data_IF_033043235430
#
_entry.id   IF_033043235430
#
_cell.length_a   1.000
_cell.length_b   1.000
_cell.length_c   1.000
_cell.angle_alpha   90.00
_cell.angle_beta   90.00
_cell.angle_gamma   90.00
#
_symmetry.space_group_name_H-M   'P 1'
#
loop_
_entity.id
_entity.type
_entity.pdbx_description
1 polymer ?
#
# COMPACT_ATOMS: atom_id res chain seq x y z
N UNK A 1 3.38 -14.98 31.35
CA UNK A 1 2.92 -13.03 31.60
C UNK A 1 2.90 -13.65 29.88
N UNK A 2 1.14 -13.38 30.59
CA UNK A 2 0.37 -13.08 29.11
C UNK A 2 0.57 -11.94 28.35
N UNK A 3 1.18 -12.13 26.88
CA UNK A 3 1.14 -10.95 26.31
C UNK A 3 -0.41 -10.47 25.73
N UNK A 4 -0.63 -9.06 26.12
CA UNK A 4 -1.85 -8.32 25.99
C UNK A 4 -1.91 -7.79 24.36
N UNK A 5 -1.62 -9.03 23.60
CA UNK A 5 -1.15 -8.29 22.04
C UNK A 5 -2.64 -7.90 21.50
N UNK A 6 -3.57 -8.55 21.38
CA UNK A 6 -5.05 -8.36 20.77
C UNK A 6 -5.70 -7.67 20.72
N UNK A 7 -6.12 -6.85 21.80
CA UNK A 7 -7.31 -5.48 21.56
C UNK A 7 -6.81 -4.46 20.85
N UNK A 8 -4.75 -3.91 20.78
CA UNK A 8 -4.61 -2.44 20.02
C UNK A 8 -4.90 -2.59 18.57
N UNK A 9 -4.41 -4.60 18.20
CA UNK A 9 -4.77 -4.42 16.49
C UNK A 9 -6.36 -4.49 16.06
N UNK A 10 -6.86 -5.04 16.86
CA UNK A 10 -8.64 -4.66 16.64
C UNK A 10 -9.17 -3.17 15.87
N UNK A 11 -8.15 -2.48 17.03
CA UNK A 11 -9.05 -0.80 17.17
C UNK A 11 -8.84 -0.31 16.05
N UNK A 12 -7.68 -0.48 15.69
CA UNK A 12 -6.67 -0.34 14.45
C UNK A 12 -6.69 -0.28 13.16
N UNK A 13 -7.60 -1.79 12.98
CA UNK A 13 -7.97 -2.20 11.68
C UNK A 13 -9.27 -1.43 11.69
N UNK A 14 -10.48 -1.26 12.98
CA UNK A 14 -11.92 -1.18 12.79
C UNK A 14 -11.36 0.82 12.54
N UNK A 15 -10.48 1.31 12.95
CA UNK A 15 -10.19 2.77 12.59
C UNK A 15 -10.02 3.14 10.93
N UNK A 16 -8.72 1.88 10.48
CA UNK A 16 -8.86 1.76 8.52
C UNK A 16 -10.03 1.70 8.28
N UNK A 17 -10.66 0.44 8.83
CA UNK A 17 -12.09 0.34 8.08
C UNK A 17 -12.85 1.49 7.99
N UNK A 18 -13.21 2.21 8.85
CA UNK A 18 -14.20 3.18 9.11
C UNK A 18 -13.36 4.42 8.44
N UNK A 19 -12.25 5.11 8.31
CA UNK A 19 -11.82 5.88 7.42
C UNK A 19 -11.68 5.36 6.09
N UNK A 20 -11.41 4.08 5.74
CA UNK A 20 -11.78 3.71 4.27
C UNK A 20 -12.87 4.01 3.70
N UNK A 21 -14.17 3.91 4.53
CA UNK A 21 -15.14 4.29 3.96
C UNK A 21 -15.44 5.38 3.85
N UNK A 22 -14.80 6.96 4.10
CA UNK A 22 -15.26 7.93 3.94
C UNK A 22 -14.55 8.21 2.13
N UNK A 23 -15.15 8.71 1.04
CA UNK A 23 -14.95 8.55 0.04
C UNK A 23 -13.43 9.87 -0.10
N UNK A 24 -12.84 11.12 0.78
CA UNK A 24 -12.62 12.01 0.64
C UNK A 24 -11.14 11.68 0.49
N UNK A 25 -10.44 12.57 0.00
CA UNK A 25 -8.86 12.25 -0.16
C UNK A 25 -8.15 13.19 1.45
N UNK A 26 -6.99 13.43 1.00
CA UNK A 26 -5.90 13.85 2.30
C UNK A 26 -6.31 15.85 2.23
N UNK A 27 -6.56 16.59 2.95
CA UNK A 27 -6.74 18.21 3.13
C UNK A 27 -5.54 18.56 2.07
N UNK A 28 -5.90 19.40 1.47
CA UNK A 28 -4.99 19.85 0.21
C UNK A 28 -3.65 20.47 0.95
N UNK A 29 -3.56 20.83 2.33
CA UNK A 29 -1.75 20.96 2.48
C UNK A 29 -0.87 19.41 3.08
N UNK A 30 -1.52 18.36 2.88
CA UNK A 30 -1.20 16.79 3.11
C UNK A 30 -1.26 16.62 1.30
N UNK A 31 -1.39 16.98 0.76
CA UNK A 31 -1.71 16.80 -1.06
C UNK A 31 -0.22 17.11 -1.91
N UNK A 32 -0.32 18.73 -1.40
CA UNK A 32 0.98 19.60 -1.52
C UNK A 32 2.35 18.71 -0.80
N UNK A 33 2.12 18.77 -0.10
CA UNK A 33 2.70 18.20 1.18
C UNK A 33 3.69 16.17 0.38
N UNK A 34 2.81 15.62 -0.30
CA UNK A 34 3.05 14.44 -0.52
C UNK A 34 3.42 14.74 -2.02
N UNK A 35 2.68 15.64 -2.93
CA UNK A 35 3.12 15.87 -4.29
C UNK A 35 4.88 16.46 -4.14
N UNK A 36 5.51 17.09 -2.93
CA UNK A 36 6.67 17.49 -2.90
C UNK A 36 7.69 16.46 -2.57
N UNK A 37 7.48 15.74 -2.34
CA UNK A 37 8.17 14.45 -1.97
C UNK A 37 8.36 13.02 -3.21
N UNK A 38 7.18 13.01 -3.88
CA UNK A 38 7.26 12.35 -5.30
C UNK A 38 8.37 12.86 -6.35
N UNK A 39 9.15 12.45 -6.99
CA UNK A 39 9.32 12.17 -8.33
C UNK A 39 8.26 12.82 -9.64
N UNK A 40 8.49 13.56 -10.84
CA UNK A 40 7.65 13.47 -11.49
C UNK A 40 6.39 12.10 -12.31
N UNK A 41 7.54 11.13 -12.49
CA UNK A 41 6.81 10.07 -12.86
C UNK A 41 5.84 9.53 -11.37
N UNK A 42 6.39 9.57 -10.49
CA UNK A 42 5.28 9.58 -9.16
C UNK A 42 4.59 9.73 -9.08
N UNK A 43 4.12 11.40 -8.64
CA UNK A 43 3.21 11.83 -9.16
C UNK A 43 1.86 11.83 -9.87
N UNK A 44 2.22 11.26 -11.38
CA UNK A 44 1.24 11.04 -11.93
C UNK A 44 0.68 9.20 -11.69
N UNK A 45 1.17 8.64 -10.88
CA UNK A 45 1.12 7.63 -9.90
C UNK A 45 0.02 8.12 -8.87
N UNK A 46 0.34 8.85 -7.76
CA UNK A 46 -0.23 9.37 -6.87
C UNK A 46 -1.38 9.89 -6.83
N UNK A 47 -1.75 10.54 -8.41
CA UNK A 47 -3.16 11.24 -9.25
C UNK A 47 -3.82 10.18 -9.01
N UNK A 48 -3.40 9.09 -9.52
CA UNK A 48 -4.62 7.80 -9.95
C UNK A 48 -4.90 7.09 -9.15
N UNK A 49 -3.66 6.93 -7.65
CA UNK A 49 -4.72 6.38 -6.21
C UNK A 49 -5.89 7.25 -5.91
N UNK A 50 -6.90 6.43 -5.38
CA UNK A 50 -7.94 6.91 -5.04
C UNK A 50 -7.82 7.93 -3.56
N UNK A 51 -8.65 8.70 -3.19
CA UNK A 51 -8.82 9.13 -2.13
C UNK A 51 -8.60 8.70 -0.80
N UNK A 52 -9.40 7.98 -0.79
CA UNK A 52 -9.22 7.22 0.86
C UNK A 52 -7.52 6.75 0.87
N UNK A 53 -7.12 5.68 -0.12
CA UNK A 53 -6.05 5.34 -0.37
C UNK A 53 -4.51 6.01 -0.16
N UNK A 54 -5.11 7.41 -0.74
CA UNK A 54 -3.84 8.89 -0.61
C UNK A 54 -3.89 9.17 0.68
N UNK A 55 -5.00 9.59 1.73
CA UNK A 55 -5.25 9.91 2.69
C UNK A 55 -4.67 8.95 3.74
N UNK A 56 -4.91 7.74 3.05
CA UNK A 56 -3.96 6.64 4.43
C UNK A 56 -2.36 6.78 4.08
N UNK A 57 -1.65 6.70 2.90
CA UNK A 57 -0.25 6.49 2.78
C UNK A 57 0.12 8.09 3.35
N UNK A 58 -0.31 9.02 2.82
CA UNK A 58 -0.21 10.84 3.97
C UNK A 58 0.24 9.83 5.40
N UNK A 59 -1.32 9.61 6.07
CA UNK A 59 -0.71 9.05 7.85
C UNK A 59 0.46 8.03 7.63
N UNK A 60 0.82 7.10 7.45
CA UNK A 60 1.88 6.05 7.13
C UNK A 60 3.45 6.85 6.87
N UNK A 61 3.34 8.08 5.93
CA UNK A 61 4.57 8.62 5.54
C UNK A 61 4.52 9.45 7.04
N UNK A 62 3.67 10.07 7.69
CA UNK A 62 4.02 10.89 8.60
C UNK A 62 4.57 10.18 9.35
N UNK A 63 3.61 9.17 10.15
CA UNK A 63 3.68 8.06 11.20
C UNK A 63 5.60 7.54 10.79
N UNK A 64 5.93 7.20 9.57
CA UNK A 64 7.42 6.76 9.36
C UNK A 64 8.57 7.88 9.69
N UNK A 65 7.98 9.10 9.14
CA UNK A 65 8.61 10.05 9.92
C UNK A 65 9.36 10.21 11.03
N UNK A 66 8.01 9.95 11.89
CA UNK A 66 8.35 10.10 13.04
C UNK A 66 8.80 8.80 13.80
N UNK A 67 8.51 7.93 13.30
CA UNK A 67 9.75 6.96 14.00
C UNK A 67 11.31 7.08 13.16
N UNK A 68 11.27 6.93 12.47
CA UNK A 68 12.49 7.51 12.16
C UNK A 68 13.57 9.09 12.31
N UNK A 69 12.98 9.57 12.33
CA UNK A 69 13.69 11.03 12.51
C UNK A 69 13.76 11.49 11.27
N UNK A 70 14.35 12.76 11.19
CA UNK A 70 14.53 13.79 9.87
C UNK A 70 15.77 13.22 8.88
N UNK A 71 16.95 12.52 10.15
CA UNK A 71 18.21 12.07 9.39
C UNK A 71 17.95 11.08 8.65
N UNK A 72 17.06 10.06 8.83
CA UNK A 72 16.65 8.68 7.75
C UNK A 72 15.42 9.07 7.73
N UNK A 73 14.56 10.20 7.34
CA UNK A 73 13.66 10.23 6.45
C UNK A 73 13.97 11.07 4.99
N UNK A 74 14.75 10.11 4.38
CA UNK A 74 15.19 10.61 2.84
C UNK A 74 13.90 10.59 2.21
N UNK A 75 13.82 11.31 1.21
CA UNK A 75 13.14 11.64 -0.20
C UNK A 75 12.21 10.30 -0.40
N UNK A 76 13.30 8.93 -0.66
CA UNK A 76 12.98 7.69 -1.41
C UNK A 76 12.21 6.99 -0.30
N UNK A 77 12.39 7.49 1.22
CA UNK A 77 11.64 6.26 2.08
C UNK A 77 10.07 7.11 2.46
N UNK A 78 10.08 8.42 2.10
CA UNK A 78 8.76 9.35 2.14
C UNK A 78 7.70 8.56 1.14
N UNK A 79 8.85 8.54 -0.36
CA UNK A 79 8.00 8.38 -1.56
C UNK A 79 7.44 6.15 -1.43
N UNK A 80 8.26 5.90 -0.57
CA UNK A 80 7.83 4.62 -0.24
C UNK A 80 6.45 4.16 0.81
N UNK A 81 6.42 5.39 1.64
CA UNK A 81 5.55 5.06 2.55
C UNK A 81 4.33 5.31 1.63
N UNK A 82 4.23 6.66 1.03
CA UNK A 82 3.49 7.30 -0.08
C UNK A 82 2.58 6.49 -1.29
N UNK A 83 3.82 5.19 -1.47
CA UNK A 83 3.87 4.58 -2.76
C UNK A 83 3.11 3.32 -2.48
N UNK A 84 3.62 3.15 -1.21
CA UNK A 84 3.66 1.39 -0.82
C UNK A 84 2.18 0.19 -1.88
N UNK A 85 0.59 1.09 -1.42
CA UNK A 85 -0.24 0.56 -2.18
C UNK A 85 -0.50 0.88 -3.60
N UNK A 86 0.31 1.50 -4.53
CA UNK A 86 0.04 2.46 -5.17
C UNK A 86 -0.52 1.10 -6.73
N UNK A 87 -0.10 0.01 -6.69
CA UNK A 87 -0.57 -0.90 -7.90
C UNK A 87 -2.46 -1.55 -7.58
N UNK A 88 -2.66 -0.70 -6.35
CA UNK A 88 -4.12 -1.03 -5.92
C UNK A 88 -5.00 -0.55 -7.21
N UNK A 89 -4.08 0.50 -8.00
CA UNK A 89 -4.76 1.47 -9.30
C UNK A 89 -5.11 0.80 -10.04
N UNK A 90 -4.71 -0.76 -10.41
CA UNK A 90 -4.69 -2.11 -11.64
C UNK A 90 -6.46 -2.54 -11.48
N UNK A 91 -6.66 -2.68 -9.74
CA UNK A 91 -7.58 -3.40 -9.61
C UNK A 91 -9.08 -2.59 -10.19
N UNK A 92 -8.83 -1.32 -9.59
CA UNK A 92 -10.55 -0.69 -10.17
C UNK A 92 -11.46 -1.36 -9.38
N UNK A 93 -11.04 -1.65 -7.52
CA UNK A 93 -12.02 -1.89 -7.11
C UNK A 93 -12.39 -0.73 -6.04
N UNK A 94 -13.94 -0.43 -5.86
CA UNK A 94 -13.89 0.43 -4.16
C UNK A 94 -13.82 -0.76 -3.10
N UNK A 95 -13.70 0.61 -2.09
CA UNK A 95 -13.39 0.13 -0.89
C UNK A 95 -13.89 -1.42 -0.28
N UNK A 96 -15.58 -1.55 -0.35
CA UNK A 96 -16.20 -2.47 -0.11
C UNK A 96 -16.12 -3.99 -0.47
N UNK A 97 -15.33 -3.65 -2.20
CA UNK A 97 -15.32 -4.68 -2.63
C UNK A 97 -13.47 -5.70 -2.07
N UNK A 98 -12.81 -4.41 -2.19
CA UNK A 98 -11.10 -5.16 -1.45
C UNK A 98 -11.41 -5.39 -0.33
N UNK A 99 -11.98 -5.15 0.74
CA UNK A 99 -12.91 -5.24 2.15
C UNK A 99 -12.96 -6.96 2.08
N UNK A 100 -14.20 -7.38 1.26
CA UNK A 100 -14.81 -8.51 1.22
C UNK A 100 -13.42 -9.18 0.24
N UNK A 101 -12.65 -9.03 -0.65
CA UNK A 101 -11.71 -9.62 -0.76
C UNK A 101 -10.80 -10.03 -0.22
N UNK A 102 -10.06 -8.95 0.48
CA UNK A 102 -9.12 -9.46 2.05
C UNK A 102 -9.65 -10.60 3.07
N UNK A 103 -11.07 -10.34 3.62
CA UNK A 103 -11.93 -11.22 3.86
C UNK A 103 -11.13 -13.46 3.51
N UNK A 104 -12.16 -13.05 2.10
CA UNK A 104 -11.98 -14.34 1.37
C UNK A 104 -10.45 -14.52 1.36
N UNK A 105 -9.86 -13.86 1.34
CA UNK A 105 -8.03 -14.16 1.17
C UNK A 105 -7.84 -14.70 2.94
N UNK A 106 -8.04 -13.98 3.76
CA UNK A 106 -7.90 -14.74 5.27
C UNK A 106 -8.57 -15.97 5.29
N UNK A 107 -9.73 -16.16 4.91
CA UNK A 107 -10.41 -17.50 4.98
C UNK A 107 -9.98 -18.90 3.76
N UNK A 108 -9.90 -18.32 2.90
CA UNK A 108 -9.97 -19.33 1.46
C UNK A 108 -8.05 -19.12 1.36
N UNK A 109 -7.21 -18.68 1.57
CA UNK A 109 -5.78 -17.73 1.40
C UNK A 109 -5.79 -17.99 0.49
N UNK A 110 -4.80 -17.09 0.23
CA UNK A 110 -4.58 -15.62 -0.77
C UNK A 110 -4.12 -16.57 -1.92
N UNK A 111 -2.88 -17.47 -2.26
CA UNK A 111 -2.54 -18.66 -2.96
C UNK A 111 -3.51 -19.03 -3.95
N UNK A 112 -4.87 -19.76 -3.11
CA UNK A 112 -6.06 -20.45 -3.57
C UNK A 112 -6.66 -19.37 -4.38
N UNK A 113 -6.97 -18.58 -4.10
CA UNK A 113 -7.38 -17.02 -4.85
C UNK A 113 -6.98 -16.74 -6.03
N UNK A 114 -5.60 -16.41 -6.11
CA UNK A 114 -4.42 -16.08 -7.14
C UNK A 114 -5.14 -16.92 -8.12
N UNK A 115 -4.68 -18.39 -8.11
CA UNK A 115 -5.33 -19.40 -8.67
C UNK A 115 -6.21 -19.49 -9.64
N UNK A 116 -7.53 -19.57 -8.68
CA UNK A 116 -8.66 -18.95 -8.79
C UNK A 116 -8.46 -18.14 -9.71
N UNK A 117 -8.69 -17.05 -9.44
CA UNK A 117 -8.50 -15.62 -10.18
C UNK A 117 -7.71 -15.58 -11.66
N UNK A 118 -7.09 -16.89 -12.15
CA UNK A 118 -5.97 -17.09 -13.34
C UNK A 118 -5.44 -15.64 -13.69
N UNK A 119 -4.69 -15.63 -14.59
CA UNK A 119 -3.69 -14.85 -15.33
C UNK A 119 -4.73 -13.69 -15.67
N UNK A 120 -4.09 -12.47 -15.73
CA UNK A 120 -5.23 -11.14 -16.01
C UNK A 120 -4.97 -11.14 -17.58
N UNK A 121 -6.23 -11.55 -18.53
CA UNK A 121 -6.67 -10.96 -20.09
C UNK A 121 -5.82 -9.71 -20.19
N UNK A 122 -5.22 -9.48 -21.38
CA UNK A 122 -4.99 -8.15 -21.99
C UNK A 122 -6.21 -7.73 -22.81
N UNK A 123 -7.41 -7.60 -21.84
CA UNK A 123 -8.59 -7.22 -22.38
C UNK A 123 -8.95 -5.93 -21.70
N UNK A 124 -9.29 -4.85 -22.38
CA UNK A 124 -9.10 -3.82 -21.83
C UNK A 124 -10.16 -3.53 -20.61
N UNK A 125 -11.31 -4.41 -20.44
CA UNK A 125 -11.96 -4.56 -19.29
C UNK A 125 -11.94 -6.05 -18.80
N UNK A 126 -10.83 -6.43 -18.10
CA UNK A 126 -10.84 -7.13 -17.14
C UNK A 126 -12.08 -8.10 -16.62
N UNK A 127 -12.62 -9.00 -16.54
CA UNK A 127 -12.92 -9.58 -15.80
C UNK A 127 -13.12 -9.53 -14.43
N UNK A 128 -14.36 -9.60 -13.41
CA UNK A 128 -13.98 -9.58 -12.24
C UNK A 128 -13.24 -10.22 -11.40
N UNK A 129 -13.02 -11.61 -11.91
CA UNK A 129 -12.15 -12.37 -11.64
C UNK A 129 -10.53 -12.00 -11.61
N UNK A 130 -10.22 -11.48 -13.10
CA UNK A 130 -9.09 -11.15 -13.43
C UNK A 130 -9.04 -9.71 -12.24
N UNK A 131 -9.70 -8.99 -11.77
CA UNK A 131 -9.91 -7.49 -10.93
C UNK A 131 -9.36 -8.11 -10.01
N UNK A 132 -9.63 -9.17 -9.54
CA UNK A 132 -9.66 -9.74 -7.89
C UNK A 132 -7.93 -10.25 -7.91
N UNK A 133 -7.41 -10.77 -9.19
CA UNK A 133 -6.38 -10.69 -9.44
C UNK A 133 -4.93 -10.05 -9.07
N UNK A 134 -6.03 -8.84 -10.07
CA UNK A 134 -4.84 -7.45 -10.01
C UNK A 134 -5.00 -7.30 -8.38
N UNK A 135 -6.03 -7.14 -7.48
CA UNK A 135 -5.61 -6.53 -6.53
C UNK A 135 -4.35 -7.84 -5.43
N UNK A 136 -5.04 -8.84 -5.43
CA UNK A 136 -3.87 -10.27 -5.21
C UNK A 136 -3.04 -9.90 -5.13
N UNK A 137 -2.19 -9.39 -6.44
CA UNK A 137 -0.89 -9.09 -6.78
C UNK A 137 -0.30 -7.77 -7.04
N UNK A 138 -1.24 -7.05 -6.16
CA UNK A 138 -1.07 -5.60 -6.38
C UNK A 138 0.11 -5.39 -5.76
N UNK A 139 0.95 -5.92 -4.43
CA UNK A 139 2.66 -5.77 -4.70
C UNK A 139 3.48 -5.11 -5.72
N UNK A 140 3.67 -6.48 -6.37
CA UNK A 140 4.30 -6.84 -7.66
C UNK A 140 3.74 -5.99 -8.90
N UNK A 141 2.43 -5.26 -9.12
CA UNK A 141 1.96 -4.33 -10.11
C UNK A 141 2.78 -3.16 -9.63
N UNK A 142 2.52 -2.52 -8.32
CA UNK A 142 2.92 -1.81 -7.82
C UNK A 142 4.55 -1.14 -8.25
N UNK A 143 5.18 -2.37 -7.70
CA UNK A 143 6.69 -2.11 -8.12
C UNK A 143 7.07 -1.75 -9.67
N UNK A 144 6.44 -2.75 -10.52
CA UNK A 144 5.99 -2.39 -11.70
C UNK A 144 5.80 -0.79 -12.36
N UNK A 145 5.15 -0.79 -11.85
CA UNK A 145 4.28 0.67 -11.95
C UNK A 145 6.27 2.12 -11.46
N UNK A 146 6.12 1.63 -10.78
CA UNK A 146 7.08 2.58 -9.94
C UNK A 146 8.46 2.55 -10.70
N UNK A 147 8.76 1.30 -11.44
CA UNK A 147 10.21 0.85 -12.05
C UNK A 147 9.80 1.87 -13.24
N UNK A 148 8.40 1.77 -14.20
CA UNK A 148 8.81 2.09 -14.88
C UNK A 148 8.28 4.03 -14.82
N UNK A 149 7.86 4.99 -13.30
CA UNK A 149 7.50 6.01 -13.33
C UNK A 149 9.65 6.39 -13.31
N UNK A 150 10.47 5.61 -12.77
CA UNK A 150 11.73 6.14 -12.69
C UNK A 150 12.07 6.17 -11.20
N UNK A 151 11.09 5.85 -10.48
CA UNK A 151 11.63 5.27 -8.79
C UNK A 151 12.76 5.25 -8.68
N UNK A 152 12.87 5.70 -6.89
CA UNK A 152 14.35 4.97 -6.55
C UNK A 152 14.07 3.58 -5.99
N UNK A 153 14.97 2.78 -6.10
CA UNK A 153 15.12 0.97 -6.08
C UNK A 153 14.84 0.87 -4.35
N UNK A 154 14.29 1.99 -3.45
CA UNK A 154 14.32 1.70 -2.14
C UNK A 154 12.58 1.48 -2.25
N UNK A 155 12.13 2.71 -3.09
CA UNK A 155 10.60 2.97 -2.73
C UNK A 155 9.97 1.40 -3.74
N UNK A 156 10.36 1.16 -4.92
CA UNK A 156 9.99 0.32 -5.95
C UNK A 156 10.21 -1.62 -4.82
N UNK A 157 11.33 -1.71 -4.15
CA UNK A 157 11.60 -3.15 -3.60
C UNK A 157 10.38 -3.00 -2.11
N UNK A 158 10.32 -2.10 -1.52
CA UNK A 158 9.49 -1.58 -0.83
C UNK A 158 7.58 -1.55 -0.71
N UNK A 159 6.93 -1.39 -2.44
CA UNK A 159 6.35 -1.99 -2.97
C UNK A 159 5.57 -2.82 -3.41
N UNK A 160 6.78 -3.95 -3.42
CA UNK A 160 7.10 -5.11 -3.73
C UNK A 160 7.03 -6.16 -2.58
N UNK A 161 7.96 -5.66 -1.33
CA UNK A 161 8.20 -6.42 -0.33
C UNK A 161 7.17 -6.53 1.03
N UNK A 162 6.74 -5.35 1.04
CA UNK A 162 5.93 -4.41 2.34
C UNK A 162 4.83 -6.06 3.03
N UNK A 163 4.22 -7.01 2.18
CA UNK A 163 4.18 -8.04 2.55
C UNK A 163 4.32 -9.15 3.28
N UNK A 164 5.94 -9.13 3.05
CA UNK A 164 6.76 -10.32 3.18
C UNK A 164 6.87 -10.20 4.42
N UNK A 165 7.43 -11.42 5.01
CA UNK A 165 8.52 -11.59 6.08
C UNK A 165 9.68 -10.49 6.10
N UNK A 166 9.80 -9.79 7.41
CA UNK A 166 11.63 -9.10 7.40
C UNK A 166 12.28 -9.75 6.80
N UNK A 167 12.55 -11.28 6.68
CA UNK A 167 13.88 -11.94 6.73
C UNK A 167 13.74 -12.09 5.27
N UNK A 168 12.81 -11.80 4.66
CA UNK A 168 12.88 -11.39 2.86
C UNK A 168 13.16 -10.10 2.37
N UNK A 169 13.24 -9.25 3.49
CA UNK A 169 13.24 -7.74 2.53
C UNK A 169 14.69 -7.49 1.96
N UNK A 170 14.62 -7.12 1.06
CA UNK A 170 15.66 -5.83 0.06
C UNK A 170 16.41 -5.03 0.91
N UNK A 171 15.22 -4.34 1.60
CA UNK A 171 15.22 -2.78 1.61
C UNK A 171 16.16 -3.06 3.28
N UNK A 172 16.88 -1.92 3.80
CA UNK A 172 17.62 -1.76 5.22
C UNK A 172 15.94 -1.99 6.35
N UNK A 173 16.65 -3.01 7.39
CA UNK A 173 15.89 -3.80 8.22
C UNK A 173 15.39 -2.12 8.90
N UNK A 174 16.01 -1.15 9.70
CA UNK A 174 15.36 -0.09 10.40
C UNK A 174 14.18 0.53 9.52
N UNK A 175 14.60 0.56 8.41
CA UNK A 175 13.93 1.77 7.32
C UNK A 175 12.40 0.44 6.99
N UNK A 176 12.20 -0.77 7.05
CA UNK A 176 11.81 -1.44 6.92
C UNK A 176 10.44 -2.02 7.28
N UNK A 177 11.21 -2.11 9.33
CA UNK A 177 10.42 -1.86 10.70
C UNK A 177 9.52 -0.44 10.77
N UNK A 178 10.08 -0.08 10.72
CA UNK A 178 9.62 1.81 10.73
C UNK A 178 7.83 1.91 9.43
N UNK A 179 8.42 1.58 8.40
CA UNK A 179 7.48 1.57 7.20
C UNK A 179 6.97 0.69 7.48
N UNK A 180 6.74 -0.73 8.06
CA UNK A 180 5.91 -1.82 8.97
C UNK A 180 4.98 -0.97 10.21
N UNK A 181 5.51 -0.54 10.68
CA UNK A 181 5.34 -0.07 11.88
C UNK A 181 4.04 1.24 11.98
N UNK A 182 4.38 1.77 10.62
CA UNK A 182 3.83 2.51 10.49
C UNK A 182 2.20 2.56 9.86
N UNK A 183 2.19 1.17 8.80
CA UNK A 183 1.09 0.72 7.76
C UNK A 183 0.26 -0.09 9.15
N UNK A 184 0.96 -0.51 10.09
CA UNK A 184 0.34 -1.27 11.07
C UNK A 184 -0.56 -2.28 10.60
N UNK A 185 0.30 -3.24 9.56
CA UNK A 185 -0.03 -4.46 9.34
C UNK A 185 1.03 -5.52 10.37
#
# INVERSE_FOLDING_TARGET
>A
VATNGGFGSMRHLAGRFFGALVPIGPPAADESWAVNHLLEGEQGLWRRMSGPDRRHAVGVARDTIALLGPDQSRREVVAAALLHDVGKVESSFGTFARVWITFAAMFVGRSRLIRWAGTPSDDRRPSWRARVGLYLTHDRLGAQLLERAGSQVLTVSWAAEHHLAPELWTVDATIGDALKAADGD
#
